data_IF_765049247470
#
_entry.id   IF_765049247470
#
_cell.length_a   1.000
_cell.length_b   1.000
_cell.length_c   1.000
_cell.angle_alpha   90.00
_cell.angle_beta   90.00
_cell.angle_gamma   90.00
#
_symmetry.space_group_name_H-M   'P 1'
#
loop_
_entity.id
_entity.type
_entity.pdbx_description
1 polymer ?
#
# COMPACT_ATOMS: atom_id res chain seq x y z
N UNK A 1 23.76 -12.28 -53.39
CA UNK A 1 22.45 -12.91 -51.86
C UNK A 1 22.79 -12.14 -50.47
N UNK A 2 21.37 -11.21 -50.59
CA UNK A 2 21.85 -9.87 -49.55
C UNK A 2 20.64 -10.50 -48.34
N UNK A 3 21.12 -10.99 -47.29
CA UNK A 3 20.07 -11.06 -46.11
C UNK A 3 19.33 -9.60 -45.93
N UNK A 4 18.00 -10.21 -45.92
CA UNK A 4 17.15 -8.86 -44.91
C UNK A 4 16.88 -8.97 -43.95
N UNK A 5 17.33 -8.12 -42.81
CA UNK A 5 16.91 -7.87 -41.49
C UNK A 5 15.48 -7.94 -41.04
N UNK A 6 14.99 -8.74 -40.49
CA UNK A 6 13.84 -8.20 -39.53
C UNK A 6 13.94 -7.64 -38.80
N UNK A 7 13.15 -6.44 -38.75
CA UNK A 7 12.58 -5.40 -38.11
C UNK A 7 12.03 -6.22 -36.87
N UNK A 8 11.89 -5.43 -35.30
CA UNK A 8 11.40 -6.27 -34.40
C UNK A 8 10.28 -5.57 -34.47
N UNK A 9 8.48 -6.06 -34.55
CA UNK A 9 7.51 -5.57 -34.35
C UNK A 9 7.13 -4.90 -33.06
N UNK A 10 7.76 -3.07 -32.34
CA UNK A 10 7.17 -2.93 -31.30
C UNK A 10 5.67 -2.76 -31.12
N UNK A 11 5.15 -3.74 -30.10
CA UNK A 11 3.99 -4.14 -29.91
C UNK A 11 3.46 -3.31 -28.31
N UNK A 12 3.40 -2.20 -28.44
CA UNK A 12 2.43 -1.14 -27.28
C UNK A 12 1.72 -0.24 -28.06
N UNK A 13 0.05 -0.23 -28.08
CA UNK A 13 -0.41 -0.07 -26.72
C UNK A 13 -2.14 -0.51 -26.99
N UNK A 14 -2.67 -1.74 -26.07
CA UNK A 14 -3.67 -1.67 -25.85
C UNK A 14 -4.00 -1.70 -24.31
N UNK A 15 -3.53 -1.04 -23.70
CA UNK A 15 -3.91 -0.44 -22.17
C UNK A 15 -4.34 1.17 -22.12
N UNK A 16 -5.48 1.16 -22.63
CA UNK A 16 -6.08 2.62 -22.69
C UNK A 16 -7.78 2.07 -22.91
N UNK A 17 -8.30 1.27 -22.37
CA UNK A 17 -9.77 1.16 -22.64
C UNK A 17 -10.28 0.60 -21.17
N UNK A 18 -10.43 0.72 -20.11
CA UNK A 18 -11.07 0.91 -18.86
C UNK A 18 -11.45 1.96 -17.55
N UNK A 19 -11.05 3.14 -17.92
CA UNK A 19 -11.27 4.11 -16.71
C UNK A 19 -12.14 4.95 -16.61
N UNK A 20 -13.62 4.91 -17.26
CA UNK A 20 -14.54 5.52 -17.25
C UNK A 20 -15.63 4.56 -17.20
N UNK A 21 -16.29 4.64 -16.16
CA UNK A 21 -17.65 4.67 -15.40
C UNK A 21 -18.27 4.40 -14.28
N UNK A 22 -17.92 5.80 -13.33
CA UNK A 22 -18.86 5.82 -11.88
C UNK A 22 -18.67 7.23 -10.96
N UNK A 23 -18.61 7.98 -11.59
CA UNK A 23 -18.97 9.56 -11.39
C UNK A 23 -19.86 10.18 -11.44
N UNK A 24 -20.93 9.29 -10.82
CA UNK A 24 -22.84 10.32 -10.76
C UNK A 24 -23.13 9.11 -9.82
N UNK A 25 -23.59 9.96 -8.17
CA UNK A 25 -24.42 9.64 -8.10
C UNK A 25 -24.10 10.69 -6.61
N UNK A 26 -24.27 11.91 -5.96
CA UNK A 26 -24.25 12.37 -5.14
C UNK A 26 -25.58 12.82 -5.25
N UNK A 27 -26.68 12.08 -4.35
CA UNK A 27 -28.06 12.56 -4.21
C UNK A 27 -28.34 13.12 -3.01
N UNK A 28 -28.08 14.51 -2.78
CA UNK A 28 -29.07 15.22 -1.86
C UNK A 28 -29.68 14.55 -0.74
N UNK A 29 -28.98 14.59 0.90
CA UNK A 29 -30.06 14.92 1.72
C UNK A 29 -29.88 15.89 2.51
N UNK A 30 -30.64 17.33 2.50
CA UNK A 30 -30.44 18.33 3.62
C UNK A 30 -31.04 17.56 4.95
N UNK A 31 -30.65 18.60 5.76
CA UNK A 31 -30.70 18.72 7.14
C UNK A 31 -32.14 19.74 7.20
N UNK A 32 -33.41 18.94 7.64
CA UNK A 32 -33.71 20.24 9.41
C UNK A 32 -35.06 19.42 9.90
N UNK A 33 -35.08 19.18 11.24
CA UNK A 33 -35.91 19.57 12.44
C UNK A 33 -37.44 18.68 12.56
N UNK A 34 -37.32 17.71 13.85
CA UNK A 34 -38.40 18.80 14.28
C UNK A 34 -38.31 17.66 15.95
N UNK A 35 -38.74 18.85 16.68
CA UNK A 35 -38.59 18.45 18.96
C UNK A 35 -40.00 17.73 18.58
N UNK A 36 -39.71 16.86 19.35
CA UNK A 36 -41.11 16.50 20.25
C UNK A 36 -40.75 15.88 21.39
N UNK A 37 -40.75 16.50 22.50
CA UNK A 37 -40.64 15.91 23.84
C UNK A 37 -41.79 14.84 24.57
N UNK A 38 -41.14 13.75 24.99
CA UNK A 38 -41.67 12.64 25.50
C UNK A 38 -41.17 12.42 26.91
N UNK A 39 -41.26 12.42 27.86
CA UNK A 39 -40.92 12.51 29.30
C UNK A 39 -40.97 11.06 29.51
N UNK A 40 -39.72 10.25 30.45
CA UNK A 40 -39.51 9.09 31.24
C UNK A 40 -38.99 7.86 30.52
N UNK A 41 -38.24 7.05 31.34
CA UNK A 41 -37.27 7.22 32.60
C UNK A 41 -36.03 7.09 32.42
N UNK A 42 -35.56 7.35 33.66
CA UNK A 42 -33.65 8.01 33.79
C UNK A 42 -32.59 6.13 33.71
N UNK A 43 -32.35 6.37 32.47
CA UNK A 43 -31.35 4.93 32.91
C UNK A 43 -30.20 5.24 33.54
N UNK A 44 -29.77 4.73 34.11
CA UNK A 44 -28.30 5.01 35.18
C UNK A 44 -27.08 5.17 33.71
N UNK A 45 -26.43 5.74 34.02
CA UNK A 45 -24.72 5.90 33.36
C UNK A 45 -24.30 5.04 33.11
N UNK A 46 -24.39 4.15 31.93
CA UNK A 46 -23.50 3.39 31.78
C UNK A 46 -22.68 4.04 30.57
N UNK A 47 -21.29 3.86 31.61
CA UNK A 47 -19.78 4.40 31.22
C UNK A 47 -19.53 4.03 29.90
N UNK A 48 -20.17 4.67 29.09
CA UNK A 48 -19.86 5.17 27.77
C UNK A 48 -17.93 4.95 27.77
N UNK A 49 -17.33 3.88 27.46
CA UNK A 49 -16.02 4.10 27.21
C UNK A 49 -15.57 4.78 26.25
N UNK A 50 -15.55 6.32 26.22
CA UNK A 50 -14.88 6.96 25.78
C UNK A 50 -13.16 6.30 24.63
N UNK A 51 -13.74 6.03 24.26
CA UNK A 51 -12.17 5.53 23.42
C UNK A 51 -11.92 6.59 22.69
N UNK A 52 -10.97 7.26 23.26
CA UNK A 52 -10.31 8.49 22.58
C UNK A 52 -9.21 7.45 21.05
N UNK A 53 -9.61 8.41 20.46
CA UNK A 53 -9.01 7.82 19.19
C UNK A 53 -8.17 8.33 19.61
N UNK A 54 -6.85 6.66 18.92
CA UNK A 54 -5.70 6.72 18.99
C UNK A 54 -5.13 7.82 18.27
N UNK A 55 -3.83 8.36 18.67
CA UNK A 55 -3.76 9.71 17.78
C UNK A 55 -2.68 9.40 16.55
N UNK A 56 -3.12 9.78 15.90
CA UNK A 56 -2.90 10.01 14.39
C UNK A 56 -0.95 9.97 14.14
N UNK A 57 -0.45 8.79 14.94
CA UNK A 57 1.27 9.26 14.83
C UNK A 57 1.62 9.13 13.66
N UNK A 58 2.90 10.21 13.47
CA UNK A 58 3.70 9.68 12.45
C UNK A 58 4.29 8.73 11.74
N UNK A 59 3.87 8.23 10.46
CA UNK A 59 4.71 7.02 10.12
C UNK A 59 5.99 7.09 10.46
N UNK A 60 6.47 5.82 10.83
CA UNK A 60 8.25 5.19 10.58
C UNK A 60 8.53 4.56 9.87
N UNK A 61 7.42 3.90 9.15
CA UNK A 61 8.07 2.67 7.70
C UNK A 61 8.07 1.46 8.39
N UNK A 62 8.53 1.12 9.72
CA UNK A 62 8.95 0.22 10.75
C UNK A 62 7.63 -1.02 11.73
N UNK A 63 6.62 -0.28 11.17
CA UNK A 63 5.37 -0.60 12.45
C UNK A 63 5.34 -1.92 12.22
N UNK A 64 5.55 -3.01 11.42
CA UNK A 64 5.48 -4.44 11.07
C UNK A 64 6.86 -5.06 12.25
N UNK A 65 7.78 -4.21 12.03
CA UNK A 65 9.73 -4.60 12.14
C UNK A 65 10.42 -4.47 10.86
N UNK A 66 11.54 -5.03 11.10
CA UNK A 66 12.77 -5.14 10.11
C UNK A 66 12.72 -5.83 9.34
N UNK A 67 11.81 -7.32 9.35
CA UNK A 67 11.85 -8.45 8.91
C UNK A 67 10.91 -7.97 7.50
N UNK A 68 10.90 -9.17 6.74
CA UNK A 68 10.61 -8.96 5.28
C UNK A 68 9.78 -10.36 4.64
N UNK A 69 9.07 -11.03 5.84
CA UNK A 69 8.38 -11.64 5.59
C UNK A 69 6.83 -11.87 6.24
N UNK A 70 5.65 -12.03 5.63
CA UNK A 70 4.41 -12.28 5.94
C UNK A 70 3.80 -11.81 7.64
N UNK A 71 4.64 -12.27 8.73
CA UNK A 71 4.33 -11.68 10.03
C UNK A 71 4.59 -10.56 9.84
N UNK A 72 5.49 -9.87 9.34
CA UNK A 72 5.68 -8.51 9.62
C UNK A 72 4.41 -7.30 8.72
N UNK A 73 4.22 -8.00 7.45
CA UNK A 73 2.98 -7.05 7.05
C UNK A 73 1.52 -7.22 7.85
N UNK A 74 1.28 -9.09 8.22
CA UNK A 74 0.18 -9.18 9.07
C UNK A 74 0.17 -8.37 10.79
N UNK A 75 1.48 -7.92 11.36
CA UNK A 75 1.80 -7.26 12.38
C UNK A 75 1.57 -6.15 12.18
N UNK A 76 1.80 -5.16 11.21
CA UNK A 76 1.86 -3.81 10.78
C UNK A 76 0.07 -3.50 10.78
N UNK A 77 -0.29 -4.30 10.21
CA UNK A 77 -1.75 -4.51 10.06
C UNK A 77 -2.69 -4.65 11.49
N UNK A 78 -2.36 -5.40 12.34
CA UNK A 78 -2.58 -5.55 13.63
C UNK A 78 -2.30 -5.02 14.50
N UNK A 79 -1.40 -3.75 14.19
CA UNK A 79 -1.18 -2.41 14.90
C UNK A 79 -1.76 -1.39 14.21
N UNK A 80 -2.09 -0.98 13.13
CA UNK A 80 -1.83 0.34 12.74
C UNK A 80 -3.35 0.72 13.21
N UNK A 81 -4.03 1.88 13.30
CA UNK A 81 -4.96 2.35 13.59
C UNK A 81 -5.51 2.42 12.21
N UNK A 82 -6.65 2.78 12.78
CA UNK A 82 -7.45 3.20 11.81
C UNK A 82 -7.89 5.06 11.34
N UNK A 83 -6.49 5.02 10.49
CA UNK A 83 -6.59 6.36 10.20
C UNK A 83 -5.27 6.63 8.62
N UNK A 84 -5.10 7.40 8.36
CA UNK A 84 -3.75 7.91 7.13
C UNK A 84 -2.90 7.11 7.84
N UNK A 85 -2.03 7.34 8.77
CA UNK A 85 -0.70 7.15 8.83
C UNK A 85 -0.48 5.71 9.41
N UNK A 86 -1.27 5.09 10.11
CA UNK A 86 -1.50 3.49 10.11
C UNK A 86 -2.14 3.15 8.50
N UNK A 87 -2.66 3.78 7.70
CA UNK A 87 -2.90 3.11 6.39
C UNK A 87 -1.22 2.97 5.64
N UNK A 88 -0.56 4.02 6.10
CA UNK A 88 0.40 4.54 5.05
C UNK A 88 1.64 3.35 5.73
N UNK A 89 1.45 2.85 7.12
CA UNK A 89 2.23 2.17 7.29
C UNK A 89 2.45 0.70 6.87
N UNK A 90 1.02 -0.08 6.92
CA UNK A 90 0.22 -1.42 5.88
C UNK A 90 0.68 -1.21 4.58
N UNK A 91 0.55 0.11 4.35
CA UNK A 91 1.16 -0.05 2.77
C UNK A 91 2.51 -0.03 2.77
N UNK A 92 3.54 0.38 3.43
CA UNK A 92 5.14 0.65 3.68
C UNK A 92 5.32 -1.18 4.14
N UNK A 93 4.72 -1.43 5.01
CA UNK A 93 4.44 -2.93 5.15
C UNK A 93 4.81 -3.46 4.05
N UNK A 94 3.83 -3.90 3.08
CA UNK A 94 3.42 -4.68 1.85
C UNK A 94 4.09 -4.15 1.15
N UNK A 95 4.73 -3.31 0.36
CA UNK A 95 5.93 -2.65 -1.04
C UNK A 95 6.88 -3.40 -0.08
N UNK A 96 7.50 -3.19 0.51
CA UNK A 96 8.40 -3.75 1.20
C UNK A 96 8.46 -5.48 1.19
N UNK A 97 7.65 -5.70 1.83
CA UNK A 97 6.96 -7.58 1.67
C UNK A 97 6.95 -7.72 0.46
N UNK A 98 6.58 -7.34 -0.65
CA UNK A 98 5.98 -7.23 -2.32
C UNK A 98 7.19 -7.29 -3.01
N UNK A 99 8.56 -6.44 -2.50
CA UNK A 99 9.61 -5.91 -3.48
C UNK A 99 10.59 -6.58 -3.00
N UNK A 100 11.36 -7.42 -2.97
CA UNK A 100 12.38 -8.41 -2.82
C UNK A 100 12.82 -9.04 -3.96
N UNK A 101 14.10 -9.74 -2.99
CA UNK A 101 14.46 -11.09 -3.55
C UNK A 101 15.78 -11.79 -2.74
N UNK A 102 15.14 -12.93 -2.26
CA UNK A 102 14.89 -13.79 -2.41
C UNK A 102 13.29 -13.53 -2.51
N UNK A 103 12.19 -14.39 -3.41
CA UNK A 103 10.59 -13.67 -3.10
C UNK A 103 10.53 -14.80 -1.96
N UNK A 104 9.19 -14.62 -1.71
CA UNK A 104 8.83 -15.26 -0.34
C UNK A 104 8.28 -15.98 -0.73
N UNK A 105 7.91 -17.13 0.45
CA UNK A 105 7.51 -18.37 0.39
C UNK A 105 6.17 -18.47 -0.10
N UNK A 106 6.02 -19.81 -0.36
CA UNK A 106 4.42 -20.26 -1.04
C UNK A 106 3.86 -19.81 0.38
N UNK A 107 3.70 -20.67 1.39
CA UNK A 107 3.27 -20.02 2.61
C UNK A 107 3.02 -19.00 3.26
N UNK A 108 4.45 -17.94 3.14
CA UNK A 108 4.19 -16.54 3.22
C UNK A 108 3.05 -15.56 2.51
N UNK A 109 3.14 -16.13 1.40
CA UNK A 109 2.11 -15.78 -0.24
C UNK A 109 0.81 -16.00 0.20
N UNK A 110 0.38 -17.78 0.79
CA UNK A 110 -0.55 -17.70 0.99
C UNK A 110 -1.08 -17.17 2.22
N UNK A 111 -0.35 -16.91 3.20
CA UNK A 111 -1.05 -15.66 4.72
C UNK A 111 -1.36 -14.30 4.28
N UNK A 112 -0.71 -13.80 3.14
CA UNK A 112 -0.95 -12.76 2.95
C UNK A 112 -1.86 -12.62 1.84
N UNK A 113 -2.21 -13.36 1.46
CA UNK A 113 -3.40 -13.29 0.44
C UNK A 113 -4.83 -13.67 0.97
N UNK A 114 -4.79 -14.41 1.81
CA UNK A 114 -5.64 -14.96 3.18
C UNK A 114 -5.87 -13.79 4.53
N UNK A 115 -5.22 -12.96 3.97
CA UNK A 115 -4.87 -11.70 5.76
C UNK A 115 -4.81 -10.57 5.12
N UNK A 116 -4.07 -10.07 4.08
CA UNK A 116 -3.51 -8.57 3.98
C UNK A 116 -4.32 -8.44 2.35
N UNK A 117 -4.33 -8.88 1.75
CA UNK A 117 -5.58 -8.48 0.34
C UNK A 117 -6.91 -8.17 0.99
N UNK A 118 -7.52 -6.80 -0.04
CA UNK A 118 -8.54 -6.74 0.13
C UNK A 118 -9.69 -7.79 -0.59
N UNK A 119 -10.93 -7.82 -0.17
CA UNK A 119 -11.83 -8.61 -0.49
C UNK A 119 -12.22 -8.08 -2.08
N UNK A 120 -12.34 -7.02 -2.16
CA UNK A 120 -12.07 -5.92 -3.35
C UNK A 120 -11.25 -5.37 -4.39
N UNK A 121 -10.09 -6.14 -4.07
CA UNK A 121 -8.86 -6.48 -4.81
C UNK A 121 -8.86 -6.88 -6.39
N UNK A 122 -8.59 -6.25 -7.44
CA UNK A 122 -8.98 -7.41 -8.49
C UNK A 122 -7.99 -7.85 -8.66
N UNK A 123 -7.08 -8.54 -8.28
CA UNK A 123 -6.50 -9.91 -8.08
C UNK A 123 -6.08 -10.30 -6.82
N UNK A 124 -6.43 -11.58 -6.38
CA UNK A 124 -6.11 -12.13 -4.95
C UNK A 124 -4.94 -13.45 -5.57
N UNK A 125 -4.31 -13.51 -6.71
CA UNK A 125 -3.63 -14.24 -7.21
C UNK A 125 -2.49 -13.81 -7.21
N UNK A 126 -1.69 -13.94 -5.86
CA UNK A 126 -0.21 -12.89 -5.70
C UNK A 126 1.02 -14.44 -5.83
N UNK A 127 0.43 -15.40 -5.85
CA UNK A 127 1.28 -16.61 -6.77
C UNK A 127 1.24 -16.15 -7.95
N UNK A 128 0.95 -16.22 -8.45
CA UNK A 128 0.63 -16.25 -10.37
C UNK A 128 1.41 -14.56 -10.32
N UNK A 129 1.25 -13.69 -9.51
CA UNK A 129 2.03 -12.63 -9.63
C UNK A 129 3.52 -13.05 -9.85
N UNK A 130 3.45 -13.24 -8.43
CA UNK A 130 5.38 -13.38 -8.53
C UNK A 130 5.71 -15.02 -9.21
N UNK A 131 5.24 -15.68 -10.01
CA UNK A 131 5.04 -16.63 -10.85
C UNK A 131 5.87 -15.86 -12.66
N UNK A 132 5.08 -15.04 -12.88
CA UNK A 132 4.80 -13.74 -13.71
C UNK A 132 5.85 -12.92 -14.11
N UNK A 133 6.32 -12.27 -12.60
CA UNK A 133 7.42 -11.18 -12.36
C UNK A 133 8.82 -11.75 -11.85
N UNK A 134 9.76 -12.09 -13.00
CA UNK A 134 10.85 -12.83 -12.50
C UNK A 134 12.18 -11.74 -11.83
N UNK A 135 11.59 -10.63 -11.90
CA UNK A 135 12.42 -9.58 -11.79
C UNK A 135 11.80 -8.28 -11.34
N UNK A 136 11.18 -8.15 -9.93
CA UNK A 136 10.44 -7.13 -9.27
C UNK A 136 10.87 -5.56 -9.72
N UNK A 137 12.03 -5.70 -9.57
CA UNK A 137 13.48 -4.20 -9.71
C UNK A 137 13.36 -3.71 -10.43
N UNK A 138 12.27 -4.22 -11.62
CA UNK A 138 12.53 -3.59 -13.38
C UNK A 138 13.22 -3.28 -13.77
N UNK A 139 14.70 -4.38 -13.82
CA UNK A 139 15.99 -4.46 -14.24
C UNK A 139 17.12 -3.63 -13.54
N UNK A 140 16.52 -2.85 -12.26
CA UNK A 140 17.39 -2.01 -11.79
C UNK A 140 18.97 -2.89 -11.06
N UNK A 141 17.99 -4.64 -10.07
CA UNK A 141 18.90 -5.08 -10.20
C UNK A 141 19.02 -6.46 -10.76
N UNK A 142 20.28 -6.99 -11.01
CA UNK A 142 20.68 -8.02 -11.91
C UNK A 142 19.70 -8.92 -11.27
N UNK A 143 19.37 -10.52 -12.15
CA UNK A 143 18.32 -11.17 -11.52
C UNK A 143 19.42 -12.26 -10.89
N UNK A 144 18.64 -13.08 -9.88
CA UNK A 144 19.33 -13.20 -8.81
C UNK A 144 20.15 -12.67 -7.99
N UNK A 145 20.07 -11.31 -7.74
CA UNK A 145 20.75 -10.90 -6.67
C UNK A 145 19.79 -10.92 -5.44
N UNK A 146 20.45 -11.06 -4.36
CA UNK A 146 19.31 -10.21 -3.05
C UNK A 146 18.77 -8.99 -2.79
N UNK A 147 18.40 -8.78 -2.83
CA UNK A 147 17.44 -7.18 -2.70
C UNK A 147 16.10 -7.28 -1.72
N UNK A 148 16.32 -5.73 -1.20
CA UNK A 148 15.22 -5.62 -0.68
C UNK A 148 14.83 -4.03 -0.72
N UNK A 149 13.33 -3.46 -0.27
CA UNK A 149 13.66 -1.95 0.36
C UNK A 149 13.47 -1.66 1.54
N UNK A 150 13.93 -0.36 1.60
CA UNK A 150 14.43 0.09 2.95
C UNK A 150 13.62 1.72 2.94
N UNK A 151 13.03 2.21 3.93
CA UNK A 151 12.67 3.07 4.07
C UNK A 151 13.44 4.26 4.87
N UNK A 152 14.86 3.46 4.72
CA UNK A 152 15.97 4.70 4.48
C UNK A 152 16.84 5.23 3.33
N UNK A 153 16.96 5.95 2.85
CA UNK A 153 15.67 7.69 3.30
C UNK A 153 14.88 7.12 2.32
N UNK A 154 13.66 6.66 2.88
CA UNK A 154 12.20 6.75 2.35
C UNK A 154 11.71 7.81 2.61
N UNK A 155 9.94 8.18 1.72
CA UNK A 155 9.70 9.39 1.46
C UNK A 155 7.87 8.80 1.82
N UNK A 156 6.85 9.19 2.43
CA UNK A 156 5.78 8.65 1.64
C UNK A 156 4.92 10.13 1.41
N UNK A 157 3.85 10.22 0.96
CA UNK A 157 2.96 10.98 0.15
C UNK A 157 1.21 10.42 0.44
N UNK A 158 0.55 11.49 0.60
CA UNK A 158 -1.09 11.06 0.51
C UNK A 158 -0.97 11.94 -0.63
N UNK A 159 -1.92 10.42 -1.67
CA UNK A 159 -2.33 11.28 -2.95
C UNK A 159 -4.32 11.53 -2.70
N UNK A 160 -4.77 10.14 -2.10
CA UNK A 160 -6.31 10.79 -1.51
C UNK A 160 -6.44 10.05 -0.18
N UNK A 161 -7.44 10.31 0.37
CA UNK A 161 -7.82 9.82 1.78
C UNK A 161 -9.31 9.81 1.85
N UNK A 162 -10.06 8.79 2.36
CA UNK A 162 -11.35 8.84 2.58
C UNK A 162 -11.13 8.02 4.42
N UNK A 163 -12.78 8.24 5.00
CA UNK A 163 -12.59 7.41 6.43
C UNK A 163 -12.04 6.07 5.97
N UNK A 164 -12.43 4.83 5.48
CA UNK A 164 -12.23 3.66 5.13
C UNK A 164 -11.12 3.16 4.03
N UNK A 165 -10.16 4.09 3.07
CA UNK A 165 -9.54 4.18 2.10
C UNK A 165 -8.29 5.15 1.69
N UNK A 166 -7.03 4.54 2.01
CA UNK A 166 -6.24 5.88 1.59
C UNK A 166 -5.53 5.21 0.03
N UNK A 167 -5.17 6.30 -0.59
CA UNK A 167 -4.31 6.32 -1.91
C UNK A 167 -2.69 6.98 -1.53
N UNK A 168 -1.99 6.22 -1.39
CA UNK A 168 -0.22 6.66 -0.98
C UNK A 168 0.64 6.19 -1.52
N UNK A 169 1.44 7.60 -1.82
CA UNK A 169 2.80 6.98 -2.73
C UNK A 169 3.72 6.94 -1.66
N UNK A 170 4.47 5.66 -1.93
CA UNK A 170 5.98 5.35 -1.31
C UNK A 170 7.22 5.72 -2.26
N UNK A 171 8.31 6.03 -1.14
CA UNK A 171 9.88 5.91 -1.57
C UNK A 171 10.39 5.45 -1.00
N UNK A 172 11.11 4.60 -1.47
CA UNK A 172 12.22 3.53 -1.09
C UNK A 172 13.13 3.35 -1.59
N UNK A 173 14.62 3.02 -1.00
CA UNK A 173 15.61 3.27 -0.95
C UNK A 173 15.82 1.47 -1.45
N UNK A 174 17.05 1.16 -2.42
CA UNK A 174 17.31 -0.81 -2.48
C UNK A 174 18.25 -0.84 -1.52
N UNK A 175 18.17 -1.96 -0.85
CA UNK A 175 19.39 -2.57 -0.29
C UNK A 175 19.99 -3.56 -1.15
N UNK A 176 21.15 -4.00 -1.48
CA UNK A 176 21.51 -4.70 -2.24
C UNK A 176 22.54 -5.72 -2.09
N UNK A 177 22.60 -6.88 -1.58
CA UNK A 177 23.79 -7.51 -0.87
C UNK A 177 23.70 -7.30 0.69
N UNK A 178 22.58 -6.56 0.83
CA UNK A 178 22.95 -6.19 2.19
C UNK A 178 23.79 -4.81 2.42
N UNK A 179 23.96 -3.86 1.25
CA UNK A 179 24.23 -2.59 1.21
C UNK A 179 23.64 -1.68 1.01
N UNK A 180 23.04 -0.30 1.17
CA UNK A 180 22.06 0.44 1.13
C UNK A 180 22.63 1.10 -0.04
N UNK A 181 21.81 1.37 -1.29
CA UNK A 181 22.21 1.95 -2.57
C UNK A 181 22.12 3.80 -2.46
N UNK A 182 23.32 4.21 -2.51
CA UNK A 182 23.26 5.62 -2.83
C UNK A 182 22.55 6.29 -3.31
N UNK A 183 22.30 5.47 -4.65
CA UNK A 183 21.38 6.14 -5.58
C UNK A 183 20.65 5.51 -6.13
N UNK A 184 19.80 3.95 -6.22
CA UNK A 184 18.90 3.36 -6.50
C UNK A 184 17.84 3.49 -5.31
N UNK A 185 16.83 3.97 -5.83
CA UNK A 185 15.07 4.01 -5.16
C UNK A 185 13.88 4.08 -6.13
N UNK A 186 13.31 2.94 -5.25
CA UNK A 186 11.79 3.19 -5.77
C UNK A 186 10.56 4.28 -5.52
N UNK A 187 9.23 4.16 -6.25
CA UNK A 187 8.13 4.94 -5.73
C UNK A 187 7.36 3.97 -6.57
N UNK A 188 6.36 3.96 -5.75
CA UNK A 188 4.84 3.02 -5.61
C UNK A 188 3.65 3.72 -5.05
N UNK A 189 2.88 3.92 -6.02
CA UNK A 189 1.44 4.28 -5.73
C UNK A 189 0.64 3.20 -5.17
N UNK A 190 -0.18 2.95 -3.75
CA UNK A 190 -0.95 1.76 -3.13
C UNK A 190 -2.25 2.27 -2.71
N UNK A 191 -3.54 1.70 -3.26
CA UNK A 191 -4.24 1.86 -2.43
C UNK A 191 -4.61 0.91 -1.29
N UNK A 192 -5.09 1.26 -0.06
CA UNK A 192 -5.37 0.13 0.65
C UNK A 192 -6.68 0.67 1.09
N UNK A 193 -7.64 -0.26 1.62
CA UNK A 193 -9.06 -0.14 2.32
C UNK A 193 -8.61 -1.10 3.94
N UNK A 194 -9.87 -0.37 4.72
CA UNK A 194 -10.13 -0.38 6.02
C UNK A 194 -11.17 -2.06 5.93
N UNK A 195 -11.04 -3.22 6.07
CA UNK A 195 -12.08 -4.36 6.04
C UNK A 195 -11.55 -5.22 6.96
N UNK A 196 -12.39 -5.64 7.65
CA UNK A 196 -12.09 -6.82 9.09
C UNK A 196 -11.37 -6.17 10.02
N UNK A 197 -11.78 -4.91 10.34
CA UNK A 197 -11.12 -4.29 11.36
C UNK A 197 -9.44 -4.35 11.39
N UNK A 198 -9.29 -3.61 10.08
CA UNK A 198 -7.76 -3.69 9.81
C UNK A 198 -7.63 -3.19 7.71
N UNK A 199 -6.14 -2.38 7.71
CA UNK A 199 -6.13 -1.68 6.57
C UNK A 199 -5.82 -2.94 5.47
N UNK A 200 -5.97 -3.36 4.40
CA UNK A 200 -5.81 -4.55 3.31
C UNK A 200 -5.39 -3.50 2.02
N UNK A 201 -4.22 -4.41 1.22
CA UNK A 201 -4.22 -3.81 0.26
C UNK A 201 -5.09 -4.17 -1.32
N UNK A 202 -4.87 -3.35 -1.93
CA UNK A 202 -6.54 -3.10 -3.02
C UNK A 202 -5.34 -3.52 -4.17
N UNK A 203 -4.98 -2.56 -4.64
CA UNK A 203 -4.27 -2.17 -5.66
C UNK A 203 -2.71 -1.36 -5.78
N UNK A 204 -2.07 -1.60 -6.47
CA UNK A 204 -0.75 -0.46 -7.13
C UNK A 204 -0.43 0.07 -8.11
N UNK A 205 -0.11 1.63 -8.28
CA UNK A 205 -0.19 1.56 -9.93
C UNK A 205 1.48 2.62 -9.31
N UNK A 206 1.70 2.61 -10.66
CA UNK A 206 3.19 3.39 -10.79
C UNK A 206 2.95 4.75 -11.49
N UNK A 207 2.33 6.06 -10.44
CA UNK A 207 1.66 7.57 -10.68
C UNK A 207 2.81 8.41 -10.82
N UNK A 208 3.69 7.90 -9.93
CA UNK A 208 4.71 8.93 -9.81
C UNK A 208 6.44 8.64 -10.38
N UNK A 209 6.78 9.27 -10.66
CA UNK A 209 8.56 9.43 -10.98
C UNK A 209 9.00 9.73 -9.52
N UNK A 210 10.22 8.41 -9.01
CA UNK A 210 11.18 8.67 -8.12
C UNK A 210 11.38 10.04 -7.56
N UNK A 211 11.86 10.80 -8.75
CA UNK A 211 12.51 12.06 -8.20
C UNK A 211 11.41 13.33 -8.14
N UNK A 212 10.20 13.37 -8.49
CA UNK A 212 8.80 14.15 -8.30
C UNK A 212 8.33 13.47 -6.72
N UNK A 213 8.51 12.08 -6.49
CA UNK A 213 7.63 11.70 -4.84
C UNK A 213 9.06 12.34 -3.97
N UNK A 214 10.18 11.98 -4.25
CA UNK A 214 11.11 12.42 -3.33
C UNK A 214 11.18 14.14 -3.01
N UNK A 215 10.39 14.76 -4.17
CA UNK A 215 10.90 16.25 -3.90
C UNK A 215 9.55 16.61 -3.03
N UNK A 216 8.49 15.70 -3.25
CA UNK A 216 7.11 16.57 -2.15
C UNK A 216 6.65 15.36 -1.28
N UNK A 217 7.01 14.81 -0.90
CA UNK A 217 6.92 13.33 -0.10
C UNK A 217 7.48 13.85 1.61
N UNK A 218 6.83 13.17 1.98
CA UNK A 218 7.20 13.73 3.80
C UNK A 218 8.52 12.46 4.17
N UNK A 219 9.52 12.58 4.70
CA UNK A 219 10.36 12.14 5.26
C UNK A 219 9.40 10.86 6.17
N UNK A 220 9.80 9.46 6.41
CA UNK A 220 9.36 8.73 7.50
C UNK A 220 10.21 9.37 8.36
N UNK A 221 9.76 9.07 10.26
CA UNK A 221 10.42 9.67 11.24
C UNK A 221 11.42 8.61 11.55
N UNK A 222 10.92 7.08 11.63
CA UNK A 222 12.09 6.28 11.56
C UNK A 222 12.84 5.66 9.75
N UNK A 223 12.90 4.43 10.17
CA UNK A 223 13.34 3.66 8.80
C UNK A 223 13.91 2.47 9.50
N UNK A 224 13.75 1.52 8.28
CA UNK A 224 14.11 0.30 8.05
C UNK A 224 13.85 -0.36 6.90
#
# INVERSE_FOLDING_TARGET
MRAQATRPRRTWPWILLAVIVLSAIIAVLTVTVWNTGGTTPTAGPTETTSSTPAPDAEPTGCLGGDQRDATMVLAAQASAPHTSNGAIEVATAFVRWLNQYPYPSADDIAAIANGAIASTAPTKDVAGFFAGNPNLSGGLVPDGTDYYLSTLPGVYYLEATAADEVTASIGTALVIDGELSSTLKGSITVTVIWEDNGWKFVSSEGTRSTEELYSIGRPYTGGC
#
